data_IF_386517771622
#
_entry.id   IF_386517771622
#
_cell.length_a   1.000
_cell.length_b   1.000
_cell.length_c   1.000
_cell.angle_alpha   90.00
_cell.angle_beta   90.00
_cell.angle_gamma   90.00
#
_symmetry.space_group_name_H-M   'P 1'
#
loop_
_entity.id
_entity.type
_entity.pdbx_description
1 polymer ?
#
# COMPACT_ATOMS: atom_id res chain seq x y z
N UNK A 1 -29.80 72.72 28.82
CA UNK A 1 -29.66 71.73 29.77
C UNK A 1 -30.56 70.30 28.88
N UNK A 2 -29.75 69.21 29.26
CA UNK A 2 -30.39 67.63 28.95
C UNK A 2 -30.79 67.11 27.98
N UNK A 3 -30.59 66.38 26.64
CA UNK A 3 -29.31 65.61 26.61
C UNK A 3 -29.52 63.88 25.67
N UNK A 4 -28.37 63.74 25.06
CA UNK A 4 -28.52 62.79 24.57
C UNK A 4 -29.26 61.66 24.15
N UNK A 5 -30.07 60.94 23.75
CA UNK A 5 -30.12 59.26 23.03
C UNK A 5 -29.80 59.12 21.62
N UNK A 6 -29.04 58.62 21.47
CA UNK A 6 -29.01 57.77 20.10
C UNK A 6 -29.92 56.17 19.83
N UNK A 7 -30.52 55.71 18.79
CA UNK A 7 -30.84 54.21 18.91
C UNK A 7 -30.63 54.18 17.22
N UNK A 8 -29.19 53.50 16.63
CA UNK A 8 -29.17 52.36 15.49
C UNK A 8 -30.55 52.05 14.82
N UNK A 9 -30.67 52.58 13.37
CA UNK A 9 -31.11 51.50 12.56
C UNK A 9 -30.01 50.95 11.39
N UNK A 10 -30.33 49.83 12.12
CA UNK A 10 -28.67 49.22 11.55
C UNK A 10 -29.42 48.22 10.48
N UNK A 11 -29.04 48.81 9.16
CA UNK A 11 -29.90 48.36 7.98
C UNK A 11 -29.60 46.63 8.12
N UNK A 12 -30.34 45.71 8.06
CA UNK A 12 -31.41 44.27 7.43
C UNK A 12 -30.63 44.69 6.18
N UNK A 13 -29.39 44.43 5.93
CA UNK A 13 -29.33 44.20 4.33
C UNK A 13 -29.16 42.61 4.41
N UNK A 14 -29.95 41.60 3.88
CA UNK A 14 -29.73 40.17 3.66
C UNK A 14 -28.54 40.07 2.35
N UNK A 15 -27.29 39.53 3.54
CA UNK A 15 -26.45 38.77 2.52
C UNK A 15 -26.40 37.67 2.29
N UNK A 16 -27.12 37.06 1.55
CA UNK A 16 -27.55 35.35 0.28
C UNK A 16 -26.21 35.00 0.53
N UNK A 17 -25.84 34.45 1.16
CA UNK A 17 -24.37 34.02 0.84
C UNK A 17 -24.73 32.83 0.59
N UNK A 18 -24.62 32.98 -0.63
CA UNK A 18 -24.84 31.30 -1.58
C UNK A 18 -23.26 30.78 -1.32
N UNK A 19 -23.87 29.97 -0.18
CA UNK A 19 -23.49 28.41 0.05
C UNK A 19 -23.05 27.83 -1.35
N UNK A 20 -22.18 28.12 -2.19
CA UNK A 20 -21.50 26.78 -2.92
C UNK A 20 -21.02 25.70 -2.10
N UNK A 21 -21.95 24.44 -2.00
CA UNK A 21 -21.23 23.51 -1.38
C UNK A 21 -19.93 23.28 -2.25
N UNK A 22 -18.69 23.53 -1.66
CA UNK A 22 -17.51 23.02 -2.27
C UNK A 22 -17.55 21.58 -2.34
N UNK A 23 -18.24 21.12 -2.53
CA UNK A 23 -17.96 19.19 -2.08
C UNK A 23 -17.40 19.21 -3.97
N UNK A 24 -16.10 19.68 -3.77
CA UNK A 24 -15.87 18.88 -5.70
C UNK A 24 -15.82 17.54 -5.11
N UNK A 25 -17.10 17.14 -6.14
CA UNK A 25 -16.75 15.46 -6.34
C UNK A 25 -15.39 15.01 -6.15
N UNK A 26 -15.12 14.06 -5.61
CA UNK A 26 -13.70 12.83 -5.64
C UNK A 26 -13.78 12.56 -7.02
N UNK A 27 -13.67 13.18 -7.96
CA UNK A 27 -14.08 12.37 -9.55
C UNK A 27 -13.93 11.62 -9.36
N UNK A 28 -15.22 10.50 -9.51
CA UNK A 28 -14.84 8.99 -10.24
C UNK A 28 -13.99 8.38 -10.18
N UNK A 29 -13.34 7.72 -9.63
CA UNK A 29 -11.70 6.95 -10.53
C UNK A 29 -11.84 5.95 -10.40
N UNK A 30 -11.60 5.18 -11.77
CA UNK A 30 -12.04 3.93 -12.00
C UNK A 30 -10.79 3.22 -12.99
N UNK A 31 -11.21 2.27 -13.22
CA UNK A 31 -10.15 1.78 -14.36
C UNK A 31 -11.58 0.95 -15.72
N UNK A 32 -11.14 1.37 -16.49
CA UNK A 32 -11.86 1.11 -17.93
C UNK A 32 -11.32 -0.63 -18.36
N UNK A 33 -12.72 -1.19 -18.93
CA UNK A 33 -12.64 -2.62 -19.33
C UNK A 33 -10.73 -3.23 -19.50
N UNK A 34 -10.63 -1.94 -20.73
CA UNK A 34 -9.23 -2.21 -20.79
C UNK A 34 -7.71 -2.09 -19.79
N UNK A 35 -8.35 -1.77 -18.88
CA UNK A 35 -7.42 -1.91 -17.57
C UNK A 35 -6.91 -0.43 -17.25
N UNK A 36 -6.97 0.48 -18.13
CA UNK A 36 -6.64 2.21 -18.03
C UNK A 36 -7.44 2.60 -17.01
N UNK A 37 -6.52 3.58 -16.02
CA UNK A 37 -7.24 4.35 -15.04
C UNK A 37 -7.85 5.54 -16.20
N UNK A 38 -9.06 5.80 -15.92
CA UNK A 38 -9.70 7.03 -15.65
C UNK A 38 -10.19 8.34 -14.92
N UNK A 39 -10.55 9.25 -14.88
CA UNK A 39 -10.90 10.40 -13.99
C UNK A 39 -11.89 10.73 -15.15
N UNK A 40 -13.75 10.96 -13.95
CA UNK A 40 -14.57 11.15 -14.66
C UNK A 40 -14.48 13.08 -14.13
N UNK A 41 -14.89 13.81 -15.64
CA UNK A 41 -14.86 15.14 -14.97
C UNK A 41 -15.96 15.62 -14.62
N UNK A 42 -16.20 16.89 -14.77
CA UNK A 42 -17.23 17.67 -14.07
C UNK A 42 -18.74 17.29 -15.00
N UNK A 43 -18.69 17.05 -16.15
CA UNK A 43 -19.65 16.94 -17.57
C UNK A 43 -19.90 15.15 -17.67
N UNK A 44 -18.91 14.62 -16.95
CA UNK A 44 -19.55 13.05 -16.38
C UNK A 44 -18.70 12.31 -17.69
N UNK A 45 -17.81 13.19 -18.18
CA UNK A 45 -17.36 12.26 -19.46
C UNK A 45 -15.67 11.61 -18.79
N UNK A 46 -15.77 10.26 -19.09
CA UNK A 46 -14.51 9.77 -18.77
C UNK A 46 -12.91 9.92 -19.81
N UNK A 47 -12.06 10.89 -18.74
CA UNK A 47 -10.80 11.28 -19.56
C UNK A 47 -9.93 10.20 -19.14
N UNK A 48 -9.02 9.31 -20.48
CA UNK A 48 -8.00 8.65 -20.17
C UNK A 48 -6.73 9.21 -19.36
N UNK A 49 -7.04 9.85 -18.13
CA UNK A 49 -5.38 10.51 -17.23
C UNK A 49 -4.33 9.75 -17.70
N UNK A 50 -2.96 9.84 -18.01
CA UNK A 50 -1.66 9.72 -18.09
C UNK A 50 -1.25 9.78 -16.63
N UNK A 51 -2.14 11.20 -15.97
CA UNK A 51 -1.50 11.53 -14.30
C UNK A 51 -2.52 10.58 -13.38
N UNK A 52 -3.45 9.68 -14.04
CA UNK A 52 -3.97 9.00 -13.04
C UNK A 52 -3.72 7.63 -12.95
N UNK A 53 -3.01 7.52 -14.26
CA UNK A 53 -1.95 6.15 -14.27
C UNK A 53 -0.84 6.23 -13.69
N UNK A 54 -0.34 6.94 -13.92
CA UNK A 54 1.20 7.56 -12.78
C UNK A 54 1.21 7.48 -11.56
N UNK A 55 -0.10 7.93 -11.29
CA UNK A 55 -0.27 8.07 -9.30
C UNK A 55 -0.56 6.18 -9.11
N UNK A 56 -1.35 5.21 -9.87
CA UNK A 56 -1.51 4.28 -9.73
C UNK A 56 -0.83 3.29 -9.60
N UNK A 57 0.68 3.57 -10.57
CA UNK A 57 1.84 3.01 -10.35
C UNK A 57 2.53 3.51 -9.49
N UNK A 58 2.58 4.92 -8.79
CA UNK A 58 3.49 4.93 -7.97
C UNK A 58 2.88 3.86 -6.46
N UNK A 59 1.28 4.52 -6.65
CA UNK A 59 0.86 3.14 -5.38
C UNK A 59 1.20 2.01 -5.28
N UNK A 60 0.85 1.39 -6.75
CA UNK A 60 1.57 -0.31 -6.95
C UNK A 60 2.53 -0.17 -6.45
N UNK A 61 3.78 0.59 -7.05
CA UNK A 61 5.35 0.80 -6.84
C UNK A 61 5.81 1.00 -5.54
N UNK A 62 4.83 1.49 -4.53
CA UNK A 62 5.18 1.56 -2.99
C UNK A 62 4.90 0.36 -1.98
N UNK A 63 3.59 -0.32 -2.69
CA UNK A 63 3.39 -1.13 -1.90
C UNK A 63 4.46 -2.80 -2.21
N UNK A 64 4.63 -2.60 -3.59
CA UNK A 64 5.93 -3.67 -4.00
C UNK A 64 7.07 -3.35 -2.59
N UNK A 65 7.73 -2.34 -3.35
CA UNK A 65 8.75 -1.48 -2.32
C UNK A 65 8.49 -2.08 -0.69
N UNK A 66 7.33 -1.74 -0.15
CA UNK A 66 6.79 -2.29 0.96
C UNK A 66 7.12 -3.82 1.49
N UNK A 67 6.56 -4.48 0.54
CA UNK A 67 6.62 -5.89 0.39
C UNK A 67 8.03 -6.49 0.29
N UNK A 68 8.91 -6.02 -0.73
CA UNK A 68 10.16 -6.09 -0.35
C UNK A 68 11.17 -5.83 0.54
N UNK A 69 10.85 -4.97 1.55
CA UNK A 69 11.45 -4.55 2.44
C UNK A 69 10.85 -5.28 3.81
N UNK A 70 9.89 -5.45 4.21
CA UNK A 70 9.64 -6.46 4.61
C UNK A 70 10.09 -7.89 4.48
N UNK A 71 10.48 -8.30 3.27
CA UNK A 71 10.98 -9.34 2.56
C UNK A 71 12.90 -9.74 2.84
N UNK A 72 13.13 -8.75 2.93
CA UNK A 72 14.83 -8.14 2.92
C UNK A 72 14.67 -8.50 4.71
N UNK A 73 13.95 -7.92 5.83
CA UNK A 73 14.05 -7.51 6.89
C UNK A 73 13.97 -8.96 7.45
N UNK A 74 13.19 -9.63 6.81
CA UNK A 74 12.48 -11.16 7.38
C UNK A 74 13.77 -12.24 7.28
N UNK A 75 14.66 -11.75 5.74
CA UNK A 75 15.94 -12.37 5.54
C UNK A 75 17.16 -12.17 6.04
N UNK A 76 17.01 -10.85 6.35
CA UNK A 76 18.50 -10.19 7.58
C UNK A 76 18.18 -11.05 8.81
N UNK A 77 16.99 -11.09 9.50
CA UNK A 77 16.98 -11.91 10.72
C UNK A 77 17.12 -12.91 10.64
N UNK A 78 16.90 -13.96 9.69
CA UNK A 78 17.45 -15.32 9.08
C UNK A 78 19.02 -14.93 9.57
N UNK A 79 19.46 -14.16 8.48
CA UNK A 79 20.92 -14.08 9.01
C UNK A 79 21.47 -13.90 9.65
N UNK A 80 21.15 -13.05 10.69
CA UNK A 80 21.40 -12.52 12.22
C UNK A 80 21.26 -13.53 13.12
N UNK A 81 20.40 -14.61 12.91
CA UNK A 81 19.99 -15.78 13.55
C UNK A 81 21.23 -16.72 13.47
N UNK A 82 21.18 -17.00 12.16
CA UNK A 82 22.40 -17.83 11.99
C UNK A 82 24.09 -17.28 11.98
N UNK A 83 24.09 -16.05 12.17
CA UNK A 83 25.33 -15.84 12.26
C UNK A 83 25.64 -15.74 13.92
N UNK A 84 24.72 -15.42 14.59
CA UNK A 84 24.63 -15.66 16.84
C UNK A 84 24.77 -17.34 16.66
N UNK A 85 24.80 -17.94 16.04
CA UNK A 85 25.31 -19.21 16.31
C UNK A 85 24.41 -20.29 17.17
N UNK A 86 23.49 -19.70 17.41
CA UNK A 86 21.72 -19.92 18.05
C UNK A 86 21.08 -21.02 17.05
N UNK A 87 21.66 -22.00 16.78
CA UNK A 87 21.30 -23.16 15.84
C UNK A 87 20.80 -24.00 17.18
N UNK A 88 19.54 -23.60 18.50
CA UNK A 88 18.59 -23.93 18.96
C UNK A 88 17.23 -23.47 18.87
N UNK A 89 16.42 -25.05 18.26
CA UNK A 89 15.33 -25.08 18.18
C UNK A 89 14.19 -23.83 18.12
N UNK A 90 14.62 -24.27 16.44
CA UNK A 90 13.15 -23.48 15.87
C UNK A 90 12.75 -24.72 15.23
N UNK A 91 11.12 -24.86 15.83
CA UNK A 91 10.87 -25.92 14.69
C UNK A 91 11.01 -26.17 13.52
N UNK A 92 11.43 -27.17 12.79
CA UNK A 92 11.89 -27.41 11.27
C UNK A 92 11.11 -26.41 10.49
N UNK A 93 11.20 -25.26 9.89
CA UNK A 93 10.88 -25.50 8.28
C UNK A 93 10.06 -26.17 7.84
N UNK A 94 9.11 -26.67 8.38
CA UNK A 94 8.14 -27.64 7.82
C UNK A 94 7.76 -26.91 6.15
N UNK A 95 8.74 -27.43 5.14
CA UNK A 95 8.19 -27.69 4.29
C UNK A 95 7.40 -28.61 3.70
N UNK A 96 5.92 -27.90 3.32
CA UNK A 96 4.60 -28.79 3.54
C UNK A 96 5.23 -29.81 2.49
N UNK A 97 5.79 -30.60 2.47
CA UNK A 97 5.82 -31.99 1.87
C UNK A 97 5.07 -32.82 2.42
N UNK A 98 3.70 -32.84 1.31
CA UNK A 98 2.24 -33.12 1.60
C UNK A 98 2.18 -34.99 0.98
N UNK A 99 3.70 -35.58 1.26
CA UNK A 99 3.48 -36.96 0.71
C UNK A 99 4.65 -38.20 2.31
N UNK A 100 4.67 -36.99 3.72
CA UNK A 100 5.49 -37.59 4.44
C UNK A 100 4.47 -37.90 5.71
N UNK A 101 3.67 -39.25 5.50
CA UNK A 101 3.13 -39.88 6.94
C UNK A 101 4.58 -40.27 7.94
N UNK A 102 4.24 -39.56 9.49
CA UNK A 102 5.08 -39.88 10.52
C UNK A 102 5.84 -41.13 10.72
N UNK A 103 6.82 -40.30 11.37
CA UNK A 103 7.92 -41.17 12.77
C UNK A 103 8.21 -40.05 13.90
N UNK A 104 7.70 -40.66 14.78
CA UNK A 104 8.48 -40.87 15.98
C UNK A 104 9.92 -40.72 16.40
N UNK A 105 9.72 -39.90 17.46
CA UNK A 105 11.52 -39.43 18.59
C UNK A 105 12.29 -40.90 18.26
N UNK A 106 13.50 -40.68 17.78
CA UNK A 106 14.95 -41.08 18.18
C UNK A 106 15.04 -42.13 19.05
N UNK A 107 14.64 -43.42 19.22
CA UNK A 107 15.58 -44.78 19.97
C UNK A 107 17.04 -44.53 19.35
N UNK A 108 17.92 -45.20 20.10
CA UNK A 108 19.56 -45.41 19.71
C UNK A 108 20.02 -46.48 18.90
N UNK A 109 20.17 -46.11 18.05
CA UNK A 109 21.30 -47.49 17.25
C UNK A 109 20.80 -49.24 17.21
N UNK A 110 19.94 -49.48 16.17
CA UNK A 110 19.83 -50.66 15.78
C UNK A 110 20.63 -51.33 14.43
N UNK A 111 21.03 -52.39 14.80
CA UNK A 111 21.65 -53.00 13.62
C UNK A 111 20.89 -52.96 12.75
N UNK A 112 21.42 -52.48 10.91
CA UNK A 112 21.45 -52.74 9.73
C UNK A 112 20.52 -54.36 10.01
N UNK A 113 19.41 -55.06 9.44
CA UNK A 113 18.90 -56.17 9.22
C UNK A 113 19.30 -56.44 7.84
N UNK A 114 19.69 -57.79 7.66
CA UNK A 114 20.58 -58.11 6.28
C UNK A 114 19.43 -58.41 5.57
N UNK A 115 18.82 -58.80 4.40
CA UNK A 115 17.85 -58.96 3.36
C UNK A 115 17.34 -60.58 3.61
N UNK A 116 16.66 -60.63 4.80
CA UNK A 116 15.52 -61.73 4.51
C UNK A 116 14.56 -61.76 3.53
N UNK A 117 15.11 -62.23 2.19
CA UNK A 117 14.22 -62.32 1.07
C UNK A 117 13.56 -63.92 1.33
N UNK A 118 11.96 -63.17 1.76
CA UNK A 118 11.00 -64.11 2.13
C UNK A 118 9.63 -63.24 0.86
N UNK A 119 10.09 -64.15 -0.32
CA UNK A 119 9.15 -64.01 -1.33
C UNK A 119 7.62 -63.87 -0.62
N UNK A 120 7.02 -62.78 -0.14
CA UNK A 120 5.49 -63.96 0.26
C UNK A 120 4.77 -63.20 -1.02
N UNK A 121 4.53 -64.30 -1.67
CA UNK A 121 3.55 -64.39 -2.73
C UNK A 121 2.42 -64.11 -2.95
N UNK A 122 2.51 -63.14 -4.25
CA UNK A 122 1.64 -62.03 -4.01
C UNK A 122 0.04 -62.64 -4.77
N UNK A 123 -1.29 -62.61 -3.93
CA UNK A 123 -2.36 -63.32 -4.70
C UNK A 123 -2.56 -62.67 -5.75
N UNK A 124 -3.43 -63.80 -6.29
CA UNK A 124 -3.41 -63.76 -7.83
C UNK A 124 -4.49 -62.57 -8.17
N UNK A 125 -5.34 -62.67 -7.41
CA UNK A 125 -6.48 -61.12 -7.24
C UNK A 125 -5.74 -59.72 -6.97
N UNK A 126 -4.70 -59.97 -6.67
CA UNK A 126 -4.36 -58.44 -6.76
C UNK A 126 -3.42 -57.84 -8.08
N UNK A 127 -2.94 -58.75 -9.03
CA UNK A 127 -2.63 -58.23 -10.73
C UNK A 127 -3.46 -57.30 -11.19
N UNK A 128 -4.38 -57.47 -11.47
CA UNK A 128 -5.69 -56.65 -12.64
C UNK A 128 -5.82 -55.33 -11.62
N UNK A 129 -5.44 -55.16 -10.44
CA UNK A 129 -5.77 -53.75 -9.33
C UNK A 129 -4.18 -53.02 -9.62
N UNK A 130 -2.84 -54.20 -9.89
CA UNK A 130 -1.94 -53.45 -9.92
C UNK A 130 -1.55 -52.98 -10.95
N UNK A 131 -2.28 -53.31 -12.22
CA UNK A 131 -2.01 -52.79 -13.56
C UNK A 131 -2.97 -51.33 -13.93
N UNK A 132 -4.03 -51.42 -13.30
CA UNK A 132 -4.71 -50.22 -13.09
C UNK A 132 -4.48 -48.99 -12.47
N UNK A 133 -3.44 -49.48 -11.28
CA UNK A 133 -2.45 -48.47 -10.55
C UNK A 133 -1.87 -48.14 -11.12
N UNK A 134 -0.67 -48.85 -12.10
CA UNK A 134 0.28 -48.55 -13.04
C UNK A 134 -0.43 -47.84 -13.56
N UNK A 135 -1.21 -48.28 -14.52
CA UNK A 135 -1.89 -47.26 -15.67
C UNK A 135 -2.16 -45.70 -15.24
N UNK A 136 -3.01 -45.58 -14.04
CA UNK A 136 -3.13 -44.11 -13.13
C UNK A 136 -1.77 -43.68 -13.11
N UNK A 137 -0.76 -43.83 -12.29
CA UNK A 137 0.62 -43.42 -12.08
C UNK A 137 1.34 -42.77 -13.46
N UNK A 138 0.93 -43.57 -14.16
CA UNK A 138 2.06 -43.32 -15.84
C UNK A 138 0.74 -42.05 -16.12
N UNK A 139 -0.38 -42.47 -16.53
CA UNK A 139 -1.62 -40.91 -16.86
C UNK A 139 -0.89 -39.61 -15.71
N UNK A 140 -0.81 -40.11 -14.57
CA UNK A 140 -0.38 -39.01 -13.42
C UNK A 140 1.00 -37.94 -14.44
N UNK A 141 1.79 -39.03 -14.54
CA UNK A 141 2.93 -38.44 -14.82
C UNK A 141 2.74 -37.71 -15.99
N UNK A 142 2.53 -38.24 -17.16
CA UNK A 142 2.35 -37.49 -17.98
C UNK A 142 1.22 -35.96 -18.10
N UNK A 143 0.60 -35.86 -16.98
CA UNK A 143 0.07 -34.68 -16.97
C UNK A 143 0.39 -34.09 -16.14
N UNK A 144 1.77 -34.05 -15.07
CA UNK A 144 2.58 -33.67 -14.65
C UNK A 144 3.54 -33.24 -15.61
N UNK A 145 3.81 -33.82 -16.14
CA UNK A 145 5.10 -33.50 -17.25
C UNK A 145 4.24 -31.86 -18.23
N UNK A 146 3.35 -32.16 -18.70
CA UNK A 146 2.20 -31.24 -19.30
C UNK A 146 2.65 -30.13 -18.87
N UNK A 147 1.72 -30.14 -17.25
CA UNK A 147 1.84 -29.22 -16.51
C UNK A 147 3.12 -27.74 -16.66
N UNK A 148 4.31 -28.90 -16.07
CA UNK A 148 5.81 -28.59 -16.10
C UNK A 148 5.85 -27.28 -17.40
N UNK A 149 5.36 -27.76 -18.84
CA UNK A 149 5.98 -27.28 -19.84
C UNK A 149 5.02 -26.10 -20.02
N UNK A 150 4.02 -26.09 -19.57
CA UNK A 150 2.46 -25.03 -19.41
C UNK A 150 3.52 -23.94 -18.74
N UNK A 151 3.70 -24.12 -17.26
CA UNK A 151 5.15 -22.93 -16.66
C UNK A 151 5.86 -22.70 -17.41
N UNK A 152 6.97 -23.28 -17.41
CA UNK A 152 7.65 -23.53 -18.04
C UNK A 152 7.61 -22.21 -19.77
N UNK A 153 6.60 -22.51 -20.28
CA UNK A 153 6.41 -20.98 -21.15
C UNK A 153 6.16 -20.45 -21.05
N UNK A 154 5.18 -20.31 -19.51
CA UNK A 154 4.81 -19.03 -19.05
C UNK A 154 5.99 -18.55 -18.44
N UNK A 155 6.96 -19.10 -17.99
CA UNK A 155 8.00 -17.86 -16.94
C UNK A 155 8.68 -17.41 -18.23
N UNK A 156 8.95 -18.36 -19.73
CA UNK A 156 9.80 -17.82 -20.80
C UNK A 156 8.59 -16.25 -21.29
N UNK A 157 7.56 -16.44 -21.81
CA UNK A 157 6.86 -15.27 -21.85
C UNK A 157 7.15 -13.79 -20.36
N UNK A 158 6.64 -14.29 -19.25
CA UNK A 158 6.55 -13.30 -18.21
C UNK A 158 8.19 -12.44 -18.49
N UNK A 159 9.45 -13.56 -18.75
CA UNK A 159 10.63 -13.55 -18.72
C UNK A 159 10.86 -12.11 -19.79
N UNK A 160 10.32 -12.70 -20.78
CA UNK A 160 10.48 -11.71 -22.27
C UNK A 160 9.64 -10.18 -21.64
N UNK A 161 8.55 -10.33 -21.19
CA UNK A 161 7.85 -8.82 -21.16
C UNK A 161 8.69 -8.26 -19.58
N UNK A 162 9.36 -8.90 -18.58
CA UNK A 162 10.38 -7.95 -18.10
C UNK A 162 11.75 -7.62 -18.66
N UNK A 163 12.04 -8.30 -19.64
CA UNK A 163 13.24 -7.86 -20.43
C UNK A 163 12.96 -6.45 -20.83
N UNK A 164 11.52 -6.15 -21.61
CA UNK A 164 11.16 -5.07 -22.73
C UNK A 164 10.82 -4.28 -21.61
N UNK A 165 10.24 -4.65 -20.17
CA UNK A 165 10.32 -2.99 -19.62
C UNK A 165 11.40 -2.62 -18.90
N UNK A 166 11.98 -3.55 -18.56
CA UNK A 166 13.72 -3.03 -18.16
C UNK A 166 14.24 -1.83 -19.24
N UNK A 167 14.14 -2.71 -20.59
CA UNK A 167 14.98 -1.75 -21.69
C UNK A 167 14.29 -0.24 -21.68
N UNK A 168 12.80 -0.34 -21.60
CA UNK A 168 12.13 0.89 -21.61
C UNK A 168 11.87 1.83 -20.51
N UNK A 169 12.81 1.26 -19.23
CA UNK A 169 12.93 2.02 -18.27
C UNK A 169 14.39 2.82 -18.18
N UNK A 170 14.98 1.72 -19.07
CA UNK A 170 16.69 2.17 -19.23
C UNK A 170 16.40 3.88 -20.14
N UNK A 171 15.83 3.29 -21.54
CA UNK A 171 15.54 4.73 -22.40
C UNK A 171 14.88 5.72 -21.57
N UNK A 172 13.98 5.58 -20.48
CA UNK A 172 13.36 6.84 -20.26
C UNK A 172 14.36 7.84 -19.30
N UNK A 173 15.08 6.72 -18.57
CA UNK A 173 15.88 7.19 -17.94
C UNK A 173 17.47 8.19 -18.64
N UNK A 174 17.80 7.56 -19.63
CA UNK A 174 18.52 8.46 -20.64
C UNK A 174 17.94 9.51 -20.95
N UNK A 175 16.66 9.61 -21.46
CA UNK A 175 15.85 10.71 -21.62
C UNK A 175 15.64 11.63 -20.32
N UNK A 176 15.49 11.40 -19.45
CA UNK A 176 15.27 12.31 -18.21
C UNK A 176 16.56 12.93 -18.09
N UNK A 177 17.77 11.82 -18.13
CA UNK A 177 19.09 12.82 -17.80
C UNK A 177 19.43 13.94 -19.33
N UNK A 178 19.06 13.14 -20.10
CA UNK A 178 19.19 14.16 -21.45
C UNK A 178 18.31 15.79 -21.32
N UNK A 179 16.85 15.57 -21.02
CA UNK A 179 15.57 16.69 -20.40
C UNK A 179 16.84 17.77 -19.66
N UNK A 180 17.66 16.68 -18.38
CA UNK A 180 18.21 17.14 -17.44
C UNK A 180 19.23 18.41 -17.27
N UNK A 181 20.17 17.51 -18.35
CA UNK A 181 21.39 18.23 -19.34
C UNK A 181 20.79 19.71 -20.16
N UNK A 182 20.01 19.78 -20.80
CA UNK A 182 19.29 20.89 -21.69
C UNK A 182 18.80 22.01 -20.78
N UNK A 183 18.32 21.47 -19.56
CA UNK A 183 17.82 22.52 -18.58
C UNK A 183 18.44 22.95 -17.73
N UNK A 184 19.68 22.45 -17.62
CA UNK A 184 20.99 23.08 -16.86
C UNK A 184 21.72 24.03 -17.99
N UNK A 185 21.67 23.56 -18.80
CA UNK A 185 22.31 24.56 -20.03
C UNK A 185 21.79 26.00 -20.45
N UNK A 186 20.20 25.49 -20.75
CA UNK A 186 19.48 26.65 -20.58
C UNK A 186 19.29 27.71 -19.48
N UNK A 187 19.60 26.95 -18.09
CA UNK A 187 19.68 27.77 -17.23
C UNK A 187 21.16 28.68 -17.00
N UNK A 188 21.86 27.96 -17.51
CA UNK A 188 23.35 28.78 -17.76
C UNK A 188 23.42 29.60 -18.83
N UNK A 189 22.35 29.85 -19.83
CA UNK A 189 22.56 30.90 -20.73
C UNK A 189 21.64 32.21 -20.54
N UNK A 190 20.79 31.94 -19.78
CA UNK A 190 19.75 32.53 -18.73
C UNK A 190 20.47 33.80 -18.00
N UNK A 191 21.11 34.98 -18.54
CA UNK A 191 21.56 35.60 -17.36
C UNK A 191 21.19 36.37 -16.36
N UNK A 192 21.52 36.93 -15.35
CA UNK A 192 20.79 36.85 -14.44
C UNK A 192 20.86 38.37 -14.32
N UNK A 193 19.46 38.52 -14.85
CA UNK A 193 18.71 39.90 -15.06
C UNK A 193 18.01 40.65 -13.77
N UNK A 194 18.04 41.06 -12.80
CA UNK A 194 17.59 42.00 -11.72
C UNK A 194 18.36 41.35 -10.55
N UNK A 195 19.04 42.00 -9.92
CA UNK A 195 19.37 42.24 -8.25
C UNK A 195 18.49 43.21 -8.09
N UNK A 196 17.32 42.52 -8.22
CA UNK A 196 16.05 43.44 -7.12
C UNK A 196 15.90 42.86 -5.54
N UNK A 197 15.93 43.88 -4.64
CA UNK A 197 15.37 43.61 -3.34
C UNK A 197 15.63 41.95 -2.74
N UNK A 198 16.69 41.61 -2.08
CA UNK A 198 16.38 39.99 -2.13
C UNK A 198 15.43 39.87 -0.91
N UNK A 199 15.27 40.98 -0.28
CA UNK A 199 14.04 40.70 0.69
C UNK A 199 12.76 39.61 0.31
N UNK A 200 12.23 40.52 -0.78
CA UNK A 200 10.80 40.36 -1.07
C UNK A 200 11.33 38.61 -1.89
N UNK A 201 11.98 38.34 -2.94
CA UNK A 201 12.44 37.02 -3.23
C UNK A 201 12.39 36.09 -2.22
N UNK A 202 13.32 36.17 -1.10
CA UNK A 202 12.70 35.05 -0.07
C UNK A 202 11.41 34.88 0.63
N UNK A 203 10.86 35.71 0.65
CA UNK A 203 9.64 36.17 1.13
C UNK A 203 8.65 35.18 -0.20
N UNK A 204 8.89 35.44 -1.25
CA UNK A 204 7.95 34.83 -1.90
C UNK A 204 8.84 33.05 -2.23
N UNK A 205 9.78 32.50 -2.41
CA UNK A 205 10.26 31.15 -1.91
C UNK A 205 9.83 30.67 -1.03
N UNK A 206 9.97 31.27 0.40
CA UNK A 206 9.06 30.83 1.38
C UNK A 206 7.47 30.39 1.50
N UNK A 207 6.94 31.48 0.92
CA UNK A 207 5.52 31.37 0.55
C UNK A 207 5.37 30.22 -0.19
N UNK A 208 5.89 29.98 -1.54
CA UNK A 208 6.30 28.93 -2.31
C UNK A 208 6.13 27.47 -1.52
N UNK A 209 7.46 27.55 -0.89
CA UNK A 209 7.40 26.30 0.49
C UNK A 209 6.63 26.02 1.09
N UNK A 210 5.90 26.83 1.82
CA UNK A 210 4.68 26.48 2.94
C UNK A 210 3.15 25.89 1.91
N UNK A 211 3.00 26.89 0.69
CA UNK A 211 2.07 25.96 0.17
C UNK A 211 2.29 24.63 -0.90
N UNK A 212 3.75 24.20 -0.77
CA UNK A 212 3.96 23.54 -1.73
C UNK A 212 3.64 22.29 -0.17
N UNK A 213 4.34 22.62 0.76
CA UNK A 213 4.08 22.11 2.10
C UNK A 213 2.44 21.04 2.32
N UNK A 214 1.81 22.42 2.58
CA UNK A 214 0.44 22.39 2.76
C UNK A 214 -0.42 21.23 1.41
N UNK A 215 0.04 21.86 0.94
CA UNK A 215 -0.21 20.42 -0.35
C UNK A 215 -0.11 18.88 -0.32
N UNK A 216 0.81 19.16 0.00
CA UNK A 216 1.23 17.46 0.61
C UNK A 216 0.19 17.20 1.96
N UNK A 217 0.52 17.84 2.51
CA UNK A 217 0.07 17.61 3.79
C UNK A 217 -1.64 17.74 3.96
N UNK A 218 -2.37 18.00 2.78
CA UNK A 218 -3.96 18.12 2.70
C UNK A 218 -4.22 16.67 1.95
N UNK A 219 -3.31 16.24 1.54
CA UNK A 219 -2.81 14.52 0.73
C UNK A 219 -3.23 13.42 1.52
N UNK A 220 -2.39 14.09 2.62
CA UNK A 220 -1.95 13.02 3.98
C UNK A 220 -3.46 12.99 4.16
N UNK A 221 -3.54 14.31 4.81
CA UNK A 221 -5.07 14.34 5.41
C UNK A 221 -6.44 13.95 4.88
N UNK A 222 -6.59 13.66 3.73
CA UNK A 222 -7.65 12.89 2.62
C UNK A 222 -7.33 11.56 3.01
N UNK A 223 -6.09 11.06 2.55
CA UNK A 223 -5.89 9.75 2.59
C UNK A 223 -6.46 9.11 4.44
N UNK A 224 -5.79 9.70 5.25
CA UNK A 224 -5.94 9.82 6.68
C UNK A 224 -7.93 9.76 6.95
N UNK A 225 -8.45 10.77 6.22
CA UNK A 225 -9.90 10.64 6.00
C UNK A 225 -10.59 9.80 5.47
N UNK A 226 -10.20 9.22 4.16
CA UNK A 226 -10.54 8.38 3.65
C UNK A 226 -10.32 6.97 4.54
N UNK A 227 -9.23 6.26 4.99
CA UNK A 227 -9.23 5.46 5.99
C UNK A 227 -10.03 5.09 7.09
N UNK A 228 -10.30 6.34 7.96
CA UNK A 228 -11.45 6.64 8.75
C UNK A 228 -12.54 6.01 8.59
N UNK A 229 -12.90 6.65 7.58
CA UNK A 229 -14.56 5.84 6.91
C UNK A 229 -14.45 4.71 6.81
N UNK A 230 -13.12 4.28 6.24
CA UNK A 230 -13.30 2.25 6.22
C UNK A 230 -13.42 1.50 7.48
N UNK A 231 -12.77 1.93 8.85
CA UNK A 231 -12.33 1.99 10.19
C UNK A 231 -13.84 1.68 10.38
N UNK A 232 -14.36 3.01 10.11
CA UNK A 232 -15.82 3.72 10.84
C UNK A 232 -16.95 2.33 10.09
N UNK A 233 -16.93 2.13 8.71
CA UNK A 233 -17.85 1.16 7.68
C UNK A 233 -17.45 -0.08 8.32
N UNK A 234 -16.29 -0.62 9.18
CA UNK A 234 -16.17 -1.72 9.69
C UNK A 234 -16.49 -1.92 11.02
N UNK A 235 -16.78 -1.39 11.78
CA UNK A 235 -16.70 -0.92 13.00
C UNK A 235 -18.76 -1.48 12.67
N UNK A 236 -19.21 -0.13 12.19
CA UNK A 236 -20.87 -0.84 11.85
C UNK A 236 -21.22 -1.71 11.45
N UNK A 237 -19.90 -2.67 10.49
CA UNK A 237 -20.52 -4.01 9.84
C UNK A 237 -20.34 -5.22 10.99
N UNK A 238 -19.26 -4.86 11.73
CA UNK A 238 -18.96 -5.60 13.31
C UNK A 238 -20.46 -5.98 13.78
N UNK A 239 -20.81 -4.49 14.30
CA UNK A 239 -21.72 -4.30 15.52
C UNK A 239 -22.23 -4.74 14.85
N UNK A 240 -23.46 -4.66 13.28
CA UNK A 240 -24.77 -4.87 13.40
C UNK A 240 -24.85 -6.51 12.87
N UNK A 241 -24.01 -7.63 12.87
CA UNK A 241 -23.76 -8.64 12.82
C UNK A 241 -24.17 -8.80 14.22
N UNK A 242 -25.69 -9.99 14.70
CA UNK A 242 -25.98 -9.73 16.27
C UNK A 242 -24.65 -10.39 17.26
N UNK A 243 -23.69 -10.31 17.20
CA UNK A 243 -22.85 -9.82 18.56
C UNK A 243 -23.37 -9.95 20.13
N UNK A 244 -23.07 -10.79 20.71
CA UNK A 244 -22.97 -10.64 22.08
C UNK A 244 -22.53 -9.68 23.06
N UNK A 245 -21.46 -9.07 21.86
CA UNK A 245 -20.67 -7.69 22.63
C UNK A 245 -20.18 -6.92 21.32
N UNK A 246 -20.69 -5.47 21.86
CA UNK A 246 -20.13 -4.40 20.61
C UNK A 246 -19.08 -3.45 21.04
N UNK A 247 -18.55 -3.10 19.63
CA UNK A 247 -17.15 -2.78 19.85
C UNK A 247 -17.30 -0.90 19.83
N UNK A 248 -16.49 -0.53 21.02
CA UNK A 248 -16.45 0.88 20.77
C UNK A 248 -15.00 1.32 20.44
N UNK A 249 -14.99 1.98 19.95
CA UNK A 249 -13.50 2.47 19.28
C UNK A 249 -13.59 4.08 19.85
N UNK A 250 -12.25 4.26 20.17
CA UNK A 250 -12.35 5.70 20.71
C UNK A 250 -11.63 6.78 19.30
N UNK A 251 -12.43 7.79 19.18
CA UNK A 251 -12.02 8.71 18.34
C UNK A 251 -10.88 8.95 18.27
N UNK A 252 -10.11 8.75 16.82
CA UNK A 252 -8.27 8.56 17.10
C UNK A 252 -7.89 10.13 17.22
N UNK A 253 -7.36 10.26 17.92
CA UNK A 253 -6.52 11.47 18.05
C UNK A 253 -4.92 11.66 18.36
N UNK A 254 -4.27 12.62 17.83
CA UNK A 254 -2.86 13.06 17.90
C UNK A 254 -2.69 13.12 19.72
N UNK A 255 -0.94 12.62 19.90
CA UNK A 255 -0.69 12.69 20.95
C UNK A 255 -0.77 14.13 21.97
N UNK A 256 -1.02 15.61 20.57
CA UNK A 256 -1.39 16.40 21.66
C UNK A 256 -3.03 16.84 21.73
N UNK A 257 -3.43 15.46 21.51
CA UNK A 257 -5.39 15.64 21.32
C UNK A 257 -6.40 16.34 20.47
N UNK A 258 -5.40 16.22 18.93
CA UNK A 258 -6.09 16.84 17.89
C UNK A 258 -6.80 15.79 17.32
N UNK A 259 -8.22 16.06 17.23
CA UNK A 259 -8.45 15.23 16.02
C UNK A 259 -8.10 15.23 14.38
N UNK A 260 -8.65 14.64 13.30
CA UNK A 260 -8.15 14.95 11.75
C UNK A 260 -9.05 16.45 11.86
N UNK A 261 -10.13 16.85 12.21
CA UNK A 261 -10.60 18.15 11.42
C UNK A 261 -10.69 19.12 12.06
N UNK A 262 -9.76 19.24 13.55
CA UNK A 262 -8.63 20.03 14.22
C UNK A 262 -7.54 20.34 13.47
N UNK A 263 -6.59 19.12 13.09
CA UNK A 263 -5.49 19.69 12.74
C UNK A 263 -5.93 20.43 10.95
N UNK A 264 -7.00 20.13 10.24
CA UNK A 264 -7.19 20.68 9.07
C UNK A 264 -7.44 21.75 9.23
N UNK A 265 -8.28 22.37 10.28
CA UNK A 265 -8.42 23.74 10.76
C UNK A 265 -7.28 24.75 11.34
N UNK A 266 -6.03 23.94 11.76
CA UNK A 266 -5.44 24.85 12.28
C UNK A 266 -4.41 24.29 11.37
N UNK A 267 -4.02 23.74 10.48
CA UNK A 267 -2.82 23.88 9.37
C UNK A 267 -3.60 25.07 8.51
N UNK A 268 -4.71 25.43 8.12
CA UNK A 268 -4.97 26.66 7.29
C UNK A 268 -4.37 27.54 7.71
N UNK A 269 -4.15 27.92 9.15
CA UNK A 269 -3.97 29.27 9.82
C UNK A 269 -2.13 28.74 10.20
N UNK A 270 -1.65 27.84 9.69
CA UNK A 270 0.26 27.82 9.71
C UNK A 270 0.53 28.93 9.31
N UNK A 271 1.25 29.56 9.75
CA UNK A 271 2.69 30.81 9.55
C UNK A 271 3.95 30.06 9.06
N UNK A 272 4.56 29.14 9.44
CA UNK A 272 5.52 28.46 9.47
C UNK A 272 5.63 26.98 9.53
N UNK A 273 6.87 26.95 8.46
CA UNK A 273 7.47 25.29 8.24
C UNK A 273 7.34 24.40 9.69
N UNK A 274 7.55 24.81 10.25
CA UNK A 274 7.86 24.10 11.77
C UNK A 274 6.39 23.76 12.16
N UNK A 275 5.29 24.91 11.95
CA UNK A 275 3.89 24.59 12.51
C UNK A 275 3.32 22.88 11.55
N UNK A 276 3.81 23.61 10.12
CA UNK A 276 2.96 22.22 9.28
C UNK A 276 3.84 21.02 9.46
N UNK A 277 5.16 21.23 9.84
CA UNK A 277 5.72 20.10 10.14
C UNK A 277 5.27 18.99 11.25
N UNK A 278 4.92 19.73 12.48
CA UNK A 278 4.08 19.10 13.69
C UNK A 278 3.01 18.66 13.62
N UNK A 279 2.62 19.82 12.74
CA UNK A 279 1.09 18.85 11.39
C UNK A 279 0.90 17.54 11.17
N UNK A 280 2.21 17.54 10.60
CA UNK A 280 2.40 16.53 9.49
C UNK A 280 2.33 15.31 10.78
N UNK A 281 3.28 15.35 11.64
CA UNK A 281 3.71 14.12 12.73
C UNK A 281 2.07 13.80 13.37
N UNK A 282 1.06 14.86 13.50
CA UNK A 282 0.35 14.14 14.12
C UNK A 282 -0.69 13.80 12.89
N UNK A 283 -1.26 14.27 11.89
CA UNK A 283 -1.62 13.46 10.65
C UNK A 283 -0.99 11.85 11.17
N UNK A 284 0.07 11.46 10.89
CA UNK A 284 0.32 10.46 10.58
C UNK A 284 0.94 9.22 12.18
N UNK A 285 0.28 10.49 13.73
CA UNK A 285 -0.05 9.01 14.50
C UNK A 285 -1.33 9.10 14.41
N UNK A 286 -2.19 9.74 13.90
CA UNK A 286 -3.76 9.65 13.90
C UNK A 286 -3.95 8.19 12.42
N UNK A 287 -3.33 8.93 11.82
CA UNK A 287 -3.03 7.14 10.39
C UNK A 287 -2.46 5.66 10.78
N UNK A 288 -1.61 5.98 11.88
CA UNK A 288 -1.32 5.02 12.53
C UNK A 288 -2.30 4.07 13.44
N UNK A 289 -3.04 4.92 14.01
CA UNK A 289 -3.78 4.73 15.14
C UNK A 289 -5.45 4.13 14.13
N UNK A 290 -5.40 4.72 13.23
CA UNK A 290 -6.60 3.90 12.32
C UNK A 290 -6.10 2.61 11.68
N UNK A 291 -4.66 2.53 11.04
CA UNK A 291 -4.57 1.35 10.36
C UNK A 291 -4.27 0.00 11.99
N UNK A 292 -4.16 0.24 12.71
CA UNK A 292 -4.13 -0.18 13.87
C UNK A 292 -5.99 -1.09 14.34
N UNK A 293 -6.64 0.20 14.30
CA UNK A 293 -7.60 -0.09 14.58
C UNK A 293 -8.66 -1.28 13.02
N UNK A 294 -7.90 -0.80 12.20
CA UNK A 294 -8.38 -1.60 10.75
C UNK A 294 -7.67 -3.04 10.80
N UNK A 295 -6.72 -3.29 11.23
CA UNK A 295 -6.20 -4.45 11.23
C UNK A 295 -6.26 -4.91 12.30
N UNK A 296 -6.73 -4.97 13.84
CA UNK A 296 -7.53 -5.48 15.00
C UNK A 296 -8.98 -5.85 13.95
N UNK A 297 -9.65 -5.37 13.79
CA UNK A 297 -11.39 -5.88 12.77
C UNK A 297 -10.79 -6.74 12.00
N UNK A 298 -9.96 -6.65 10.77
CA UNK A 298 -9.53 -7.21 10.28
C UNK A 298 -9.12 -8.61 10.95
N UNK A 299 -8.63 -8.55 12.03
CA UNK A 299 -8.48 -10.27 13.01
C UNK A 299 -10.00 -10.63 13.29
N UNK A 300 -10.05 -10.07 13.98
CA UNK A 300 -11.77 -9.96 14.63
C UNK A 300 -12.59 -10.79 13.26
N UNK A 301 -12.90 -10.27 12.36
CA UNK A 301 -13.55 -10.69 11.07
C UNK A 301 -13.40 -12.31 10.64
N UNK A 302 -12.08 -12.72 10.31
CA UNK A 302 -11.41 -13.73 10.56
C UNK A 302 -12.32 -14.96 11.65
#
# INVERSE_FOLDING_TARGET
MIKKVQRNAFVLSSILIFACPAWAEEAARGRLPDGRAFRTDAEGVQLVDYIAELELNIDSLNRRVYGLEDEVKAKQEIISRLETGRAAASPALKERDMLAEAVLAEAPVEKQPEPVGRQVPVPDDCQPKLAAVSQEVDALRASLEVEKQIKDKEIAELNGQLANLKLNLQQNEARSSELSAKLLEKTAQTQPVLQHDTKAGLSMAKLRALESIRGQLNTDLNQARGRLRTRDKMIASYNSKERAVGLKFVRPISSRGYSIDEVAGKMEGAKSVYELNTFAKDIREIEAKIQDDIALLGRMAK
#
